data_IF_092466133201
#
_entry.id   IF_092466133201
#
_cell.length_a   1.000
_cell.length_b   1.000
_cell.length_c   1.000
_cell.angle_alpha   90.00
_cell.angle_beta   90.00
_cell.angle_gamma   90.00
#
_symmetry.space_group_name_H-M   'P 1'
#
loop_
_entity.id
_entity.type
_entity.pdbx_description
1 polymer ?
#
# COMPACT_ATOMS: atom_id res chain seq x y z
N UNK A 1 -3.49 -5.25 6.31
CA UNK A 1 -4.15 -5.06 7.29
C UNK A 1 -3.57 -3.70 7.88
N UNK A 2 -4.38 -2.57 8.57
CA UNK A 2 -3.96 -2.09 9.56
C UNK A 2 -4.12 -2.36 10.86
N UNK A 3 -3.22 -2.15 11.37
CA UNK A 3 -3.06 -2.77 13.20
C UNK A 3 -2.59 -4.19 13.22
N UNK A 4 -2.86 -5.22 12.30
CA UNK A 4 -2.42 -6.58 12.48
C UNK A 4 -1.13 -7.24 11.52
N UNK A 5 -0.78 -6.78 10.46
CA UNK A 5 0.38 -6.95 9.93
C UNK A 5 1.46 -6.46 9.84
N UNK A 6 1.85 -6.46 11.25
CA UNK A 6 3.24 -5.69 12.05
C UNK A 6 5.03 -6.40 11.30
N UNK A 7 5.82 -6.33 11.02
CA UNK A 7 6.74 -6.97 11.05
C UNK A 7 6.78 -8.39 11.44
N UNK A 8 6.64 -8.05 13.04
CA UNK A 8 6.86 -9.79 13.71
C UNK A 8 5.68 -10.92 13.47
N UNK A 9 3.94 -10.39 12.90
CA UNK A 9 3.28 -10.83 12.62
C UNK A 9 3.66 -11.59 11.26
N UNK A 10 4.16 -10.49 9.79
CA UNK A 10 4.55 -11.02 8.45
C UNK A 10 5.42 -12.25 9.00
N UNK A 11 6.81 -12.27 9.66
CA UNK A 11 7.45 -12.91 9.59
C UNK A 11 6.71 -14.52 10.65
N UNK A 12 5.89 -14.71 11.42
CA UNK A 12 5.24 -15.23 11.93
C UNK A 12 4.67 -16.14 10.90
N UNK A 13 3.58 -15.34 9.92
CA UNK A 13 2.82 -15.72 9.07
C UNK A 13 3.84 -16.41 7.86
N UNK A 14 5.12 -16.17 7.31
CA UNK A 14 5.69 -16.44 6.38
C UNK A 14 6.50 -17.81 6.87
N UNK A 15 7.06 -17.85 8.59
CA UNK A 15 7.58 -19.13 8.72
C UNK A 15 6.22 -20.57 8.62
N UNK A 16 4.81 -20.13 8.72
CA UNK A 16 3.60 -20.61 8.70
C UNK A 16 3.16 -21.16 7.38
N UNK A 17 4.09 -20.89 6.20
CA UNK A 17 3.75 -21.09 5.15
C UNK A 17 3.22 -19.77 4.36
N UNK A 18 3.13 -18.99 4.61
CA UNK A 18 2.43 -17.48 3.73
C UNK A 18 3.40 -17.99 2.46
N UNK A 19 2.95 -18.03 1.57
CA UNK A 19 3.50 -17.34 -0.36
C UNK A 19 4.01 -16.02 -0.40
N UNK A 20 3.00 -15.05 0.15
CA UNK A 20 3.35 -13.45 0.30
C UNK A 20 3.02 -13.20 1.54
N UNK A 21 3.51 -11.98 2.23
CA UNK A 21 3.29 -11.20 3.31
C UNK A 21 3.36 -9.70 2.75
N UNK A 22 2.19 -9.30 3.23
CA UNK A 22 1.95 -7.66 2.82
C UNK A 22 2.31 -6.37 3.89
N UNK A 23 2.89 -5.34 3.65
CA UNK A 23 3.06 -4.83 5.12
C UNK A 23 1.58 -3.88 4.95
N UNK A 24 1.05 -3.59 6.62
CA UNK A 24 0.69 -3.14 6.94
C UNK A 24 0.25 -1.64 5.56
N UNK A 25 -1.04 -1.57 5.77
CA UNK A 25 -1.26 -0.36 5.50
C UNK A 25 -1.00 1.04 5.34
N UNK A 26 -0.01 1.71 4.59
CA UNK A 26 0.26 3.15 4.88
C UNK A 26 0.14 3.89 3.89
N UNK A 27 -0.56 5.18 4.69
CA UNK A 27 -1.10 6.23 3.52
C UNK A 27 0.05 6.74 2.89
N UNK A 28 0.03 7.27 2.06
CA UNK A 28 0.94 7.83 1.19
C UNK A 28 1.42 9.22 1.52
N UNK A 29 0.81 9.97 1.59
CA UNK A 29 0.72 11.27 1.93
C UNK A 29 1.33 11.70 3.71
N UNK A 30 1.08 10.46 4.32
CA UNK A 30 2.19 10.18 5.57
C UNK A 30 3.40 9.57 5.36
N UNK A 31 3.87 9.49 4.82
CA UNK A 31 4.71 7.94 4.24
C UNK A 31 5.90 10.00 3.56
N UNK A 32 5.65 10.28 2.65
CA UNK A 32 6.18 11.51 2.01
C UNK A 32 6.26 12.14 3.28
N UNK A 33 5.61 12.43 4.19
CA UNK A 33 5.93 13.47 4.65
C UNK A 33 6.69 13.19 6.23
N UNK A 34 7.04 11.62 6.24
CA UNK A 34 8.31 11.80 6.81
C UNK A 34 7.29 11.01 8.44
N UNK A 35 6.19 10.60 8.68
CA UNK A 35 5.59 10.34 9.77
C UNK A 35 6.38 8.86 10.39
N UNK A 36 6.77 8.76 11.54
CA UNK A 36 7.66 7.84 12.25
C UNK A 36 6.46 6.47 11.47
N UNK A 37 5.39 6.26 12.12
CA UNK A 37 4.44 5.15 12.15
C UNK A 37 4.40 4.76 10.54
N UNK A 38 4.33 5.41 9.83
CA UNK A 38 4.49 5.23 8.48
C UNK A 38 5.37 4.62 7.49
N UNK A 39 6.57 5.29 8.34
CA UNK A 39 8.58 4.65 8.05
C UNK A 39 8.08 3.19 8.50
N UNK A 40 7.97 2.88 9.93
CA UNK A 40 7.95 2.01 10.40
C UNK A 40 7.34 0.96 9.59
N UNK A 41 5.90 1.07 8.88
CA UNK A 41 4.89 0.03 8.34
C UNK A 41 5.54 -0.16 7.12
N UNK A 42 6.69 0.64 6.60
CA UNK A 42 7.09 0.11 5.22
C UNK A 42 8.84 -0.64 5.47
N UNK A 43 9.00 -0.50 6.55
CA UNK A 43 10.13 -1.47 6.93
C UNK A 43 10.11 -2.74 6.85
N UNK A 44 11.53 -3.36 6.06
CA UNK A 44 12.01 -4.59 5.78
C UNK A 44 11.62 -5.67 6.76
N UNK A 45 10.95 -6.49 6.55
CA UNK A 45 11.16 -7.72 7.84
C UNK A 45 12.55 -9.01 7.58
N UNK A 46 13.17 -8.69 6.46
CA UNK A 46 13.64 -9.83 6.23
C UNK A 46 13.52 -11.14 5.74
N UNK A 47 11.95 -10.93 5.21
CA UNK A 47 11.49 -12.07 4.24
C UNK A 47 10.96 -11.15 2.57
N UNK A 48 11.86 -12.22 1.59
CA UNK A 48 11.14 -11.49 0.66
C UNK A 48 9.90 -12.61 -0.20
N UNK A 49 9.10 -11.48 -1.13
CA UNK A 49 9.64 -10.48 -1.78
C UNK A 49 9.40 -9.20 -0.43
N UNK A 50 9.89 -8.12 -0.51
CA UNK A 50 8.74 -6.95 0.58
C UNK A 50 8.12 -6.49 -0.30
N UNK A 51 6.79 -6.60 0.25
CA UNK A 51 5.98 -5.17 -0.57
C UNK A 51 5.44 -5.19 0.49
N UNK A 52 5.47 -3.56 0.32
CA UNK A 52 5.08 -2.13 0.69
C UNK A 52 3.43 -2.31 0.34
N UNK A 53 2.58 -1.85 1.18
CA UNK A 53 1.05 -1.19 0.85
C UNK A 53 1.02 0.16 0.88
N UNK A 54 0.19 0.53 0.09
CA UNK A 54 -0.03 2.12 -0.23
C UNK A 54 -1.32 2.33 -0.42
N UNK A 55 -1.90 3.51 0.92
CA UNK A 55 -3.64 3.85 0.51
C UNK A 55 -2.70 5.45 0.40
N UNK A 56 -4.63 5.93 -0.94
CA UNK A 56 -4.19 7.37 -1.21
C UNK A 56 -5.05 7.69 -2.06
N UNK A 57 -5.56 8.68 -2.18
CA UNK A 57 -6.06 9.32 -3.46
C UNK A 57 -5.85 10.49 -4.08
N UNK A 58 -4.78 10.78 -3.90
CA UNK A 58 -3.86 11.93 -4.77
C UNK A 58 -2.70 11.18 -5.59
N UNK A 59 -2.62 11.65 -6.96
CA UNK A 59 -1.36 11.02 -7.90
C UNK A 59 -0.30 11.00 -7.22
N UNK A 60 -0.01 12.48 -7.30
CA UNK A 60 1.28 13.02 -6.64
C UNK A 60 1.71 12.01 -5.00
N UNK A 61 0.78 11.89 -4.17
CA UNK A 61 1.63 11.39 -3.05
C UNK A 61 1.72 9.60 -3.30
N UNK A 62 0.70 9.48 -4.20
CA UNK A 62 1.28 7.51 -4.61
C UNK A 62 1.91 7.53 -5.36
N UNK A 63 2.35 8.47 -5.87
CA UNK A 63 3.84 8.41 -7.15
C UNK A 63 5.24 8.78 -6.11
N UNK A 64 4.71 9.83 -5.06
CA UNK A 64 6.37 9.89 -4.62
C UNK A 64 6.27 8.93 -3.49
N UNK A 65 5.25 8.04 -2.73
CA UNK A 65 4.96 7.50 -1.44
C UNK A 65 5.81 5.96 -2.09
N UNK A 66 5.48 5.69 -3.44
CA UNK A 66 6.04 4.49 -4.36
C UNK A 66 7.73 4.15 -4.02
N UNK A 67 8.41 5.85 -4.96
CA UNK A 67 9.21 5.92 -4.68
C UNK A 67 10.14 6.02 -3.39
N UNK A 68 9.54 6.02 -2.46
CA UNK A 68 10.49 6.39 -1.14
C UNK A 68 10.18 4.57 -0.66
N UNK A 69 9.74 4.30 -1.09
CA UNK A 69 8.90 2.57 -0.68
C UNK A 69 9.89 1.87 -1.67
N UNK A 70 9.92 2.04 -2.53
CA UNK A 70 11.19 1.24 -3.57
C UNK A 70 12.70 1.60 -2.80
N UNK A 71 12.97 2.93 -3.12
CA UNK A 71 14.01 3.07 -2.30
C UNK A 71 14.57 3.05 -0.65
N UNK A 72 13.54 2.98 -0.10
CA UNK A 72 13.81 1.85 1.27
C UNK A 72 13.47 0.18 0.66
N UNK A 73 13.47 -0.27 -0.32
CA UNK A 73 13.91 -1.46 -0.51
C UNK A 73 12.72 -2.68 -0.41
N UNK A 74 11.53 -2.18 -1.07
CA UNK A 74 10.42 -2.83 -1.32
C UNK A 74 10.46 -3.23 -2.74
N UNK A 75 10.30 -4.57 -2.49
CA UNK A 75 10.49 -5.33 -4.29
C UNK A 75 8.82 -5.78 -5.09
N UNK A 76 7.79 -4.52 -4.75
CA UNK A 76 6.74 -4.65 -5.12
C UNK A 76 5.68 -3.36 -4.07
N UNK A 77 5.03 -2.73 -5.19
CA UNK A 77 4.24 -1.88 -4.17
C UNK A 77 2.72 -2.22 -4.61
N UNK A 78 2.27 -2.22 -3.56
CA UNK A 78 0.60 -2.70 -3.75
C UNK A 78 -0.33 -1.64 -3.53
N UNK A 79 -1.02 -1.54 -3.98
CA UNK A 79 -2.12 -0.29 -3.68
C UNK A 79 -3.33 -0.75 -3.34
N UNK A 80 -3.69 0.22 -2.02
CA UNK A 80 -5.11 -0.75 -1.54
C UNK A 80 -5.91 -0.17 -2.60
N UNK A 81 -7.14 -0.78 -2.89
CA UNK A 81 -8.35 -0.27 -3.36
C UNK A 81 -9.90 -0.91 -2.72
N UNK A 82 -9.38 -1.64 -1.63
CA UNK A 82 -10.79 -2.67 -0.92
C UNK A 82 -10.65 -1.80 0.47
N UNK A 83 -10.04 -0.94 1.49
CA UNK A 83 -10.29 -0.97 2.36
C UNK A 83 -11.76 -0.33 2.63
N UNK A 84 -12.68 -0.89 3.37
CA UNK A 84 -13.78 -0.27 3.55
C UNK A 84 -14.25 0.95 5.28
N UNK A 85 -13.41 0.78 5.42
CA UNK A 85 -13.26 2.06 6.57
C UNK A 85 -13.34 3.20 6.64
N UNK A 86 -14.37 3.69 7.81
CA UNK A 86 -15.20 5.53 7.11
C UNK A 86 -13.49 6.54 6.96
N UNK A 87 -12.43 6.12 7.69
CA UNK A 87 -11.35 7.26 7.76
C UNK A 87 -10.38 6.77 6.96
N UNK A 88 -10.65 5.81 5.76
CA UNK A 88 -10.15 6.14 4.35
C UNK A 88 -10.78 5.85 3.47
N UNK A 89 -12.19 5.82 3.57
CA UNK A 89 -13.34 5.89 2.62
C UNK A 89 -13.28 7.63 2.32
N UNK A 90 -13.41 8.05 3.34
CA UNK A 90 -14.15 9.15 3.35
C UNK A 90 -13.11 10.66 2.97
N UNK A 91 -11.82 9.99 3.05
CA UNK A 91 -10.25 10.66 2.11
C UNK A 91 -10.80 10.20 0.99
N UNK A 92 -11.32 9.47 0.25
CA UNK A 92 -11.39 9.46 -0.90
C UNK A 92 -10.63 7.96 -1.16
N UNK A 93 -9.91 7.25 -0.72
CA UNK A 93 -8.75 6.15 -0.61
C UNK A 93 -9.75 5.29 -0.27
N UNK A 94 -8.97 3.73 -0.47
CA UNK A 94 -9.17 2.49 -0.54
C UNK A 94 -10.86 2.20 -1.44
N UNK A 95 -11.76 1.65 -0.84
CA UNK A 95 -12.68 0.91 -1.01
C UNK A 95 -13.70 1.91 -2.23
N UNK A 96 -13.57 3.07 -1.86
CA UNK A 96 -13.85 4.62 -2.63
C UNK A 96 -13.26 4.88 -3.84
N UNK A 97 -12.12 4.23 -4.54
CA UNK A 97 -11.87 4.59 -5.42
C UNK A 97 -12.46 3.71 -6.76
N UNK A 98 -13.01 2.57 -6.54
CA UNK A 98 -13.63 2.00 -7.35
C UNK A 98 -15.32 2.47 -7.37
N UNK A 99 -15.91 3.83 -6.83
CA UNK A 99 -16.88 4.84 -7.23
C UNK A 99 -16.36 5.70 -8.56
N UNK A 100 -15.24 6.03 -8.63
CA UNK A 100 -14.44 6.72 -9.83
C UNK A 100 -13.31 5.93 -10.29
N UNK A 101 -13.49 5.13 -11.45
CA UNK A 101 -12.98 4.18 -11.72
C UNK A 101 -11.57 5.18 -13.26
N UNK A 102 -11.92 6.10 -13.89
CA UNK A 102 -10.68 7.24 -14.22
C UNK A 102 -9.97 7.79 -13.40
N UNK A 103 -10.88 8.04 -11.48
CA UNK A 103 -9.37 8.33 -11.26
C UNK A 103 -8.66 7.35 -10.47
N UNK A 104 -9.44 6.68 -10.40
CA UNK A 104 -8.42 5.23 -9.84
C UNK A 104 -7.42 4.63 -10.68
N UNK A 105 -7.63 4.54 -12.23
CA UNK A 105 -6.54 5.01 -13.40
C UNK A 105 -5.41 5.73 -13.07
N UNK A 106 -5.52 6.98 -13.01
CA UNK A 106 -5.12 8.21 -12.84
C UNK A 106 -4.11 7.74 -11.69
N UNK A 107 -4.52 7.18 -10.87
CA UNK A 107 -3.90 6.80 -9.35
C UNK A 107 -2.73 5.57 -9.69
N UNK A 108 -2.70 4.70 -10.74
CA UNK A 108 -2.34 3.56 -10.92
C UNK A 108 -1.25 3.98 -12.11
N UNK A 109 -1.63 4.71 -12.76
CA UNK A 109 -0.79 5.07 -13.74
C UNK A 109 0.58 5.92 -13.16
N UNK A 110 0.70 6.79 -12.15
CA UNK A 110 1.30 7.55 -11.63
C UNK A 110 2.14 7.03 -10.64
N UNK A 111 1.48 5.66 -10.34
CA UNK A 111 1.94 5.07 -9.32
C UNK A 111 3.45 4.02 -10.08
N UNK A 112 2.40 3.56 -11.24
CA UNK A 112 3.65 2.35 -12.74
C UNK A 112 4.92 3.53 -12.85
N UNK A 113 4.32 4.66 -13.41
CA UNK A 113 5.24 5.56 -13.86
C UNK A 113 6.84 5.76 -12.64
N UNK A 114 6.38 5.49 -11.70
CA UNK A 114 7.09 6.40 -10.33
C UNK A 114 8.13 5.39 -9.69
N UNK A 115 7.67 3.77 -10.44
CA UNK A 115 8.64 3.05 -9.52
C UNK A 115 9.03 2.40 -11.07
N UNK A 116 10.30 1.17 -10.80
CA UNK A 116 10.64 -0.10 -11.47
C UNK A 116 9.90 -1.52 -11.38
N UNK A 117 9.55 -1.35 -10.10
CA UNK A 117 9.21 -2.75 -9.28
C UNK A 117 8.14 -2.75 -9.90
N UNK A 118 7.49 -3.93 -9.81
CA UNK A 118 5.74 -4.26 -9.55
C UNK A 118 5.00 -3.88 -9.08
N UNK A 119 3.72 -3.09 -9.58
CA UNK A 119 2.89 -2.84 -8.99
C UNK A 119 1.50 -3.51 -9.06
N UNK A 120 0.83 -4.06 -7.96
CA UNK A 120 -0.39 -4.58 -7.24
C UNK A 120 -1.32 -4.08 -6.89
N UNK A 121 -2.78 -4.39 -7.30
CA UNK A 121 -3.48 -4.04 -6.17
C UNK A 121 -4.77 -4.74 -5.69
N UNK A 122 -5.22 -4.19 -4.73
CA UNK A 122 -6.05 -5.42 -3.64
C UNK A 122 -7.22 -4.34 -4.03
N UNK A 123 -8.30 -5.26 -4.45
CA UNK A 123 -9.34 -5.01 -4.45
C UNK A 123 -10.18 -5.77 -4.05
N UNK A 124 -11.46 -4.89 -3.70
CA UNK A 124 -12.88 -6.28 -2.82
C UNK A 124 -13.86 -6.06 -3.76
N UNK A 125 -14.52 -6.91 -4.56
CA UNK A 125 -15.33 -7.58 -5.21
C UNK A 125 -16.36 -7.58 -4.45
N UNK A 126 -18.12 -6.73 -4.38
CA UNK A 126 -19.38 -7.04 -3.99
C UNK A 126 -19.11 -5.86 -3.02
N UNK A 127 -18.99 -4.84 -3.08
CA UNK A 127 -18.96 -3.62 -1.85
C UNK A 127 -19.94 -2.75 -2.48
N UNK A 128 -21.47 -2.86 -2.21
CA UNK A 128 -22.67 -2.11 -2.31
C UNK A 128 -22.22 -0.34 -1.59
#
# INVERSE_FOLDING_TARGET
MSGVTDAPFRRLAAALGAGLVVSEMTASDDLVNGKPMSRLRCEATGIGPHVVQLAGCEAKWMAEGARIAEAAGADVIDINMGCPARHVTGGQSGSALMRDLDHAVRLIEATIEAVKVPVTLLLVIGCE
#
